data_IF_481416820143
#
_entry.id   IF_481416820143
#
_cell.length_a   1.000
_cell.length_b   1.000
_cell.length_c   1.000
_cell.angle_alpha   90.00
_cell.angle_beta   90.00
_cell.angle_gamma   90.00
#
_symmetry.space_group_name_H-M   'P 1'
#
loop_
_entity.id
_entity.type
_entity.pdbx_description
1 polymer ?
#
# COMPACT_ATOMS: atom_id res chain seq x y z
N UNK A 1 5.22 -28.56 -11.05
CA UNK A 1 6.39 -28.39 -9.98
C UNK A 1 6.19 -27.35 -9.56
N UNK A 2 5.46 -27.18 -8.40
CA UNK A 2 4.75 -26.46 -7.42
C UNK A 2 6.39 -25.62 -7.12
N UNK A 3 5.77 -24.04 -7.33
CA UNK A 3 5.89 -22.52 -6.88
C UNK A 3 4.71 -22.10 -6.11
N UNK A 4 4.44 -22.66 -4.87
CA UNK A 4 3.50 -21.71 -3.65
C UNK A 4 4.49 -21.05 -2.94
N UNK A 5 5.22 -20.65 -3.12
CA UNK A 5 6.13 -19.25 -2.03
C UNK A 5 5.58 -18.08 -2.86
N UNK A 6 4.16 -17.85 -2.71
CA UNK A 6 3.93 -16.29 -3.11
C UNK A 6 2.86 -16.13 -1.86
N UNK A 7 3.12 -16.32 -1.10
CA UNK A 7 1.71 -16.79 0.55
C UNK A 7 2.97 -15.53 1.29
N UNK A 8 2.53 -14.12 1.15
CA UNK A 8 2.98 -13.36 1.99
C UNK A 8 4.70 -12.71 1.77
N UNK A 9 4.61 -11.86 0.89
CA UNK A 9 5.50 -10.88 1.25
C UNK A 9 6.32 -10.47 2.59
N UNK A 10 7.15 -11.25 2.98
CA UNK A 10 7.56 -11.54 4.23
C UNK A 10 7.57 -10.45 5.54
N UNK A 11 7.93 -10.64 6.36
CA UNK A 11 7.12 -9.68 8.06
C UNK A 11 7.71 -8.06 7.38
N UNK A 12 8.49 -7.80 7.01
CA UNK A 12 9.45 -6.67 6.18
C UNK A 12 8.05 -5.70 5.63
N UNK A 13 7.51 -6.58 4.43
CA UNK A 13 6.37 -6.15 3.71
C UNK A 13 5.09 -5.93 4.54
N UNK A 14 4.63 -6.90 5.09
CA UNK A 14 3.77 -6.31 6.26
C UNK A 14 3.69 -5.03 6.90
N UNK A 15 4.59 -5.37 7.59
CA UNK A 15 4.72 -4.16 8.30
C UNK A 15 4.97 -2.75 7.61
N UNK A 16 5.58 -2.70 6.70
CA UNK A 16 5.33 -1.65 5.39
C UNK A 16 3.89 -0.97 5.24
N UNK A 17 2.96 -2.20 4.96
CA UNK A 17 2.18 -2.25 4.18
C UNK A 17 1.12 -1.32 5.48
N UNK A 18 1.11 -2.01 6.75
CA UNK A 18 0.44 -1.64 7.91
C UNK A 18 0.84 -0.24 8.60
N UNK A 19 1.96 0.03 8.03
CA UNK A 19 2.41 1.30 8.06
C UNK A 19 2.05 2.33 7.87
N UNK A 20 2.23 1.95 6.60
CA UNK A 20 1.26 3.06 5.47
C UNK A 20 -0.10 3.12 5.42
N UNK A 21 -1.06 1.93 5.72
CA UNK A 21 -2.06 2.26 6.12
C UNK A 21 -2.56 3.23 6.88
N UNK A 22 -2.22 3.10 8.12
CA UNK A 22 -2.04 3.65 9.41
C UNK A 22 -1.88 5.10 8.50
N UNK A 23 -0.44 5.59 8.22
CA UNK A 23 -0.23 6.38 7.70
C UNK A 23 -1.49 7.17 6.75
N UNK A 24 -1.63 6.87 5.65
CA UNK A 24 -3.15 7.22 4.81
C UNK A 24 -4.24 7.78 5.74
N UNK A 25 -4.63 6.99 6.92
CA UNK A 25 -5.73 6.95 7.30
C UNK A 25 -5.39 8.35 7.76
N UNK A 26 -4.58 8.42 8.62
CA UNK A 26 -4.32 9.89 9.32
C UNK A 26 -4.17 10.96 8.74
N UNK A 27 -3.95 10.96 7.29
CA UNK A 27 -3.92 12.21 6.22
C UNK A 27 -5.48 12.41 5.68
N UNK A 28 -6.53 11.80 6.06
CA UNK A 28 -7.86 11.83 5.69
C UNK A 28 -8.89 12.13 7.12
N UNK A 29 -9.68 13.35 7.03
CA UNK A 29 -10.64 12.85 7.74
C UNK A 29 -11.34 11.69 8.10
N UNK A 30 -11.61 11.57 7.46
CA UNK A 30 -12.50 9.62 7.26
C UNK A 30 -12.26 8.94 5.66
N UNK A 31 -11.76 7.77 5.89
CA UNK A 31 -11.62 6.29 5.00
C UNK A 31 -12.83 5.14 5.45
N UNK A 32 -13.78 5.09 4.62
CA UNK A 32 -14.44 4.19 4.67
C UNK A 32 -13.51 2.67 4.66
N UNK A 33 -13.01 2.47 3.39
CA UNK A 33 -12.18 1.06 3.34
C UNK A 33 -10.92 1.71 2.54
N UNK A 34 -10.12 0.51 2.63
CA UNK A 34 -8.94 1.14 2.24
C UNK A 34 -7.74 0.08 1.90
N UNK A 35 -7.83 -0.52 0.59
CA UNK A 35 -6.77 -1.62 0.40
C UNK A 35 -5.53 -0.65 -0.13
N UNK A 36 -4.18 -1.75 0.41
CA UNK A 36 -3.07 -1.51 -0.09
C UNK A 36 -2.09 -2.67 -0.52
N UNK A 37 -1.78 -2.58 -1.67
CA UNK A 37 -1.13 -3.68 -1.99
C UNK A 37 0.51 -3.14 -2.46
N UNK A 38 1.57 -3.56 -1.98
CA UNK A 38 2.78 -3.41 -2.35
C UNK A 38 3.32 -4.17 -3.44
N UNK A 39 3.93 -4.21 -4.20
CA UNK A 39 4.47 -4.70 -5.80
C UNK A 39 6.08 -4.89 -5.36
N UNK A 40 6.59 -6.20 -5.34
CA UNK A 40 7.85 -6.39 -5.47
C UNK A 40 8.14 -7.59 -3.98
N UNK A 41 9.04 -7.62 -3.96
CA UNK A 41 9.84 -8.67 -2.54
C UNK A 41 10.11 -7.61 -1.17
N UNK A 42 10.41 -8.59 -0.05
CA UNK A 42 10.69 -8.04 1.26
C UNK A 42 12.47 -7.93 0.85
N UNK A 43 13.22 -8.80 0.32
CA UNK A 43 14.63 -8.54 -0.01
C UNK A 43 14.72 -7.57 -0.82
N UNK A 44 14.32 -7.23 -1.97
CA UNK A 44 14.20 -5.87 -2.56
C UNK A 44 13.82 -4.91 -1.92
N UNK A 45 13.22 -4.66 -0.93
CA UNK A 45 12.74 -3.36 -0.26
C UNK A 45 13.80 -3.37 0.94
N UNK A 46 14.04 -4.43 1.20
CA UNK A 46 16.12 -4.26 2.31
C UNK A 46 17.02 -3.32 1.70
N UNK A 47 16.67 -3.84 0.08
CA UNK A 47 17.92 -3.18 -0.93
C UNK A 47 17.28 -1.91 -0.98
N UNK A 48 16.58 -0.78 -0.49
CA UNK A 48 15.93 -0.12 -0.92
C UNK A 48 15.38 0.51 -2.39
N UNK A 49 14.58 -0.74 -2.84
CA UNK A 49 13.95 -0.93 -3.75
C UNK A 49 12.65 -1.60 -3.40
N UNK A 50 11.13 -0.45 -4.39
CA UNK A 50 10.34 -1.36 -3.89
C UNK A 50 9.70 -1.09 -5.89
N UNK A 51 8.94 -1.90 -6.63
CA UNK A 51 8.53 -2.07 -7.61
C UNK A 51 7.17 -1.16 -8.03
N UNK A 52 6.48 -0.79 -6.66
CA UNK A 52 5.54 0.16 -6.73
C UNK A 52 4.27 -0.35 -5.34
N UNK A 53 3.48 0.82 -5.77
CA UNK A 53 2.64 0.65 -4.50
C UNK A 53 1.34 0.90 -5.24
N UNK A 54 -0.55 0.10 -5.29
CA UNK A 54 -1.41 0.54 -5.79
C UNK A 54 -2.14 0.58 -4.38
N UNK A 55 -2.77 1.63 -4.30
CA UNK A 55 -4.17 1.95 -2.91
C UNK A 55 -5.53 1.61 -3.87
N UNK A 56 -6.08 1.31 -3.31
CA UNK A 56 -8.00 1.61 -3.55
C UNK A 56 -8.47 1.87 -2.11
N UNK A 57 -9.03 3.15 -2.29
CA UNK A 57 -10.21 3.82 -1.15
C UNK A 57 -11.26 3.93 -1.59
N UNK A 58 -12.08 4.25 -0.35
CA UNK A 58 -14.15 4.04 -0.78
C UNK A 58 -14.33 4.80 0.29
N UNK A 59 -15.30 5.88 -0.35
CA UNK A 59 -15.32 7.04 1.08
C UNK A 59 -14.59 7.39 1.67
N UNK A 60 -14.24 8.06 1.02
CA UNK A 60 -12.67 8.96 1.63
C UNK A 60 -13.05 10.59 1.47
N UNK A 61 -13.25 11.33 2.79
CA UNK A 61 -13.26 12.52 3.06
C UNK A 61 -11.53 12.83 3.45
N UNK A 62 -11.06 14.01 2.53
CA UNK A 62 -9.70 14.33 2.21
C UNK A 62 -9.94 16.22 2.08
N UNK A 63 -9.75 17.05 3.22
CA UNK A 63 -9.64 18.44 2.95
C UNK A 63 -11.37 18.74 2.92
N UNK A 64 -12.19 18.31 3.39
CA UNK A 64 -13.94 18.39 3.38
C UNK A 64 -13.89 18.39 1.89
N UNK A 65 -13.54 17.76 1.22
CA UNK A 65 -13.59 17.22 -0.74
C UNK A 65 -13.84 16.01 -0.67
N UNK A 66 -15.48 14.89 -0.81
CA UNK A 66 -15.66 13.99 -0.98
C UNK A 66 -15.28 13.12 -1.93
N UNK A 67 -14.95 11.91 -2.44
CA UNK A 67 -14.71 10.98 -3.07
C UNK A 67 -15.11 9.25 -2.47
N UNK A 68 -15.41 8.99 -3.29
CA UNK A 68 -16.80 7.83 -3.24
C UNK A 68 -15.64 6.61 -3.76
N UNK A 69 -14.67 6.67 -4.59
CA UNK A 69 -13.44 6.32 -5.12
C UNK A 69 -12.19 6.64 -5.34
N UNK A 70 -11.25 6.38 -4.66
CA UNK A 70 -9.66 7.00 -4.99
C UNK A 70 -9.18 5.38 -5.30
N UNK A 71 -8.17 5.67 -6.51
CA UNK A 71 -7.30 4.81 -7.37
C UNK A 71 -5.93 5.61 -7.08
N UNK A 72 -4.75 5.14 -6.83
CA UNK A 72 -3.76 5.38 -6.84
C UNK A 72 -2.64 4.48 -7.07
N UNK A 73 -1.26 4.92 -7.81
CA UNK A 73 -0.41 4.43 -8.16
C UNK A 73 0.47 4.86 -7.90
N UNK A 74 1.64 4.21 -7.17
CA UNK A 74 3.11 4.81 -7.65
C UNK A 74 3.78 3.83 -9.05
N UNK A 75 5.07 4.78 -9.29
CA UNK A 75 5.37 3.73 -10.26
C UNK A 75 6.81 3.35 -9.12
N UNK A 76 8.09 3.16 -9.93
CA UNK A 76 8.97 2.09 -8.93
C UNK A 76 9.92 3.20 -7.98
N UNK A 77 10.30 2.62 -6.79
CA UNK A 77 10.59 3.32 -5.60
C UNK A 77 11.84 3.13 -5.04
N UNK A 78 13.09 3.95 -5.14
CA UNK A 78 14.43 3.93 -5.23
C UNK A 78 14.93 4.50 -4.14
N UNK A 79 15.59 4.35 -2.97
CA UNK A 79 16.05 5.58 -2.06
C UNK A 79 18.01 5.00 -1.83
#
# INVERSE_FOLDING_TARGET
MSSSDDKAGGPVMQLLASGLQLWVRQQCQAIGSLDIQLQGTGLQLLRGRLAGVQLLARRVVYKDLHFELVELSSGPIQV
#
